data_IF_469730687375
#
_entry.id   IF_469730687375
#
_cell.length_a   1.000
_cell.length_b   1.000
_cell.length_c   1.000
_cell.angle_alpha   90.00
_cell.angle_beta   90.00
_cell.angle_gamma   90.00
#
_symmetry.space_group_name_H-M   'P 1'
#
loop_
_entity.id
_entity.type
_entity.pdbx_description
1 polymer ?
#
# COMPACT_ATOMS: atom_id res chain seq x y z
N UNK A 1 -2.04 -10.39 48.55
CA UNK A 1 -1.61 -11.15 47.11
C UNK A 1 -2.73 -11.01 46.04
N UNK A 2 -3.75 -11.25 46.36
CA UNK A 2 -5.07 -11.37 45.23
C UNK A 2 -5.22 -10.32 44.69
N UNK A 3 -5.10 -8.80 45.29
CA UNK A 3 -4.93 -7.41 44.79
C UNK A 3 -4.43 -7.08 43.35
N UNK A 4 -2.94 -7.59 43.91
CA UNK A 4 -1.74 -7.43 42.81
C UNK A 4 -1.49 -7.95 41.71
N UNK A 5 -2.09 -9.21 42.09
CA UNK A 5 -2.64 -10.47 40.82
C UNK A 5 -3.49 -9.94 39.79
N UNK A 6 -4.54 -9.00 40.39
CA UNK A 6 -5.85 -8.84 39.35
C UNK A 6 -5.20 -7.66 38.63
N UNK A 7 -4.39 -6.44 39.29
CA UNK A 7 -3.66 -5.64 38.96
C UNK A 7 -3.58 -5.71 37.61
N UNK A 8 -2.03 -6.46 38.04
CA UNK A 8 -1.15 -7.52 36.76
C UNK A 8 -1.75 -7.96 35.75
N UNK A 9 -2.60 -8.53 35.98
CA UNK A 9 -4.01 -9.74 35.12
C UNK A 9 -4.61 -8.09 34.21
N UNK A 10 -5.02 -7.04 34.68
CA UNK A 10 -5.45 -6.00 34.16
C UNK A 10 -4.72 -5.26 33.08
N UNK A 11 -3.79 -5.06 33.51
CA UNK A 11 -2.64 -4.39 32.59
C UNK A 11 -1.82 -5.10 31.53
N UNK A 12 -1.65 -6.69 31.87
CA UNK A 12 -1.68 -7.16 30.12
C UNK A 12 -2.63 -7.51 29.80
N UNK A 13 -4.15 -7.74 29.94
CA UNK A 13 -5.13 -7.92 29.57
C UNK A 13 -5.08 -6.33 28.23
N UNK A 14 -4.86 -5.47 28.77
CA UNK A 14 -5.07 -3.45 28.53
C UNK A 14 -3.91 -3.75 27.02
N UNK A 15 -2.45 -4.33 27.50
CA UNK A 15 -1.50 -4.46 26.66
C UNK A 15 -1.63 -5.25 25.42
N UNK A 16 -2.10 -6.55 25.46
CA UNK A 16 -2.44 -7.35 24.44
C UNK A 16 -3.55 -6.68 23.39
N UNK A 17 -4.94 -6.35 23.83
CA UNK A 17 -6.03 -5.38 23.05
C UNK A 17 -5.32 -4.40 22.24
N UNK A 18 -4.29 -3.52 22.75
CA UNK A 18 -3.57 -2.30 22.72
C UNK A 18 -2.84 -2.74 20.76
N UNK A 19 -2.09 -3.93 21.37
CA UNK A 19 -1.20 -4.53 20.62
C UNK A 19 -2.04 -5.15 19.19
N UNK A 20 -3.23 -5.73 19.87
CA UNK A 20 -4.19 -5.93 18.48
C UNK A 20 -4.86 -4.97 17.81
N UNK A 21 -5.17 -4.23 18.04
CA UNK A 21 -5.84 -2.88 17.83
C UNK A 21 -5.06 -2.79 16.64
N UNK A 22 -3.68 -2.11 17.14
CA UNK A 22 -2.72 -1.56 16.53
C UNK A 22 -1.94 -2.40 14.99
N UNK A 23 -2.10 -3.69 15.38
CA UNK A 23 -1.96 -4.28 14.12
C UNK A 23 -2.99 -4.44 12.97
N UNK A 24 -4.17 -4.34 13.84
CA UNK A 24 -4.91 -4.27 12.69
C UNK A 24 -5.43 -3.01 11.76
N UNK A 25 -4.90 -1.98 12.08
CA UNK A 25 -5.01 -0.88 11.73
C UNK A 25 -3.77 -0.51 11.15
N UNK A 26 -2.70 -1.64 11.19
CA UNK A 26 -1.38 -1.35 10.45
C UNK A 26 -1.88 -2.47 8.68
N UNK A 27 -2.50 -3.40 8.97
CA UNK A 27 -3.16 -4.19 8.15
C UNK A 27 -3.59 -3.49 7.16
N UNK A 28 -4.84 -2.82 7.94
CA UNK A 28 -6.23 -1.52 7.34
C UNK A 28 -5.50 -1.05 6.17
N UNK A 29 -4.35 -0.09 6.19
CA UNK A 29 -3.76 0.54 6.17
C UNK A 29 -2.59 0.30 4.76
N UNK A 30 -2.45 -1.20 5.32
CA UNK A 30 -1.60 -2.01 4.17
C UNK A 30 -2.56 -2.40 2.76
N UNK A 31 -4.21 -2.93 3.20
CA UNK A 31 -4.82 -2.74 2.56
C UNK A 31 -5.57 -1.62 1.50
N UNK A 32 -5.73 -0.85 1.93
CA UNK A 32 -5.92 0.74 1.75
C UNK A 32 -5.12 0.91 0.66
N UNK A 33 -3.75 1.25 0.57
CA UNK A 33 -2.30 1.05 0.11
C UNK A 33 -2.64 0.51 -1.10
N UNK A 34 -2.41 -0.81 -0.84
CA UNK A 34 -2.73 -2.35 -2.01
C UNK A 34 -4.18 -1.30 -3.03
N UNK A 35 -5.27 -1.00 -2.62
CA UNK A 35 -6.47 -0.36 -2.98
C UNK A 35 -5.81 0.44 -4.07
N UNK A 36 -5.14 1.80 -3.51
CA UNK A 36 -5.18 3.15 -3.97
C UNK A 36 -4.29 2.40 -4.98
N UNK A 37 -3.02 1.65 -4.67
CA UNK A 37 -1.57 1.59 -5.72
C UNK A 37 -2.45 1.39 -7.37
N UNK A 38 -3.60 0.26 -7.27
CA UNK A 38 -3.96 -0.52 -8.07
C UNK A 38 -4.34 0.40 -9.22
N UNK A 39 -5.27 1.02 -8.56
CA UNK A 39 -6.14 2.61 -9.11
C UNK A 39 -4.94 3.60 -9.61
N UNK A 40 -4.00 3.85 -9.03
CA UNK A 40 -3.00 4.52 -9.50
C UNK A 40 -1.84 4.23 -11.19
N UNK A 41 -1.93 2.68 -10.26
CA UNK A 41 -1.05 1.81 -11.48
C UNK A 41 -1.93 1.43 -12.69
N UNK A 42 -3.60 1.96 -13.00
CA UNK A 42 -4.41 1.98 -14.30
C UNK A 42 -4.17 3.32 -14.42
N UNK A 43 -3.95 4.38 -13.99
CA UNK A 43 -3.96 5.39 -14.76
C UNK A 43 -1.81 5.72 -15.41
N UNK A 44 -1.30 5.51 -14.63
CA UNK A 44 0.04 5.50 -15.10
C UNK A 44 -0.16 4.57 -16.35
N UNK A 45 -0.51 3.37 -16.55
CA UNK A 45 -1.18 2.33 -17.82
C UNK A 45 -1.56 3.02 -18.81
N UNK A 46 -2.67 3.83 -18.69
CA UNK A 46 -3.59 4.71 -19.82
C UNK A 46 -3.02 5.90 -20.40
N UNK A 47 -2.67 6.35 -19.20
CA UNK A 47 -1.08 7.51 -19.74
C UNK A 47 -0.11 7.24 -20.83
N UNK A 48 0.55 5.64 -21.21
CA UNK A 48 1.35 5.07 -21.54
C UNK A 48 0.35 5.68 -23.33
N UNK A 49 -0.66 5.14 -23.33
CA UNK A 49 -1.28 5.68 -24.74
C UNK A 49 -1.54 6.50 -25.18
N UNK A 50 -1.07 8.46 -24.42
CA UNK A 50 -1.31 9.02 -24.97
C UNK A 50 0.45 9.47 -25.34
N UNK A 51 -0.35 10.64 -26.19
CA UNK A 51 0.67 11.46 -27.00
C UNK A 51 2.08 11.96 -26.54
N UNK A 52 3.52 11.63 -26.85
CA UNK A 52 4.74 11.58 -26.01
C UNK A 52 4.48 12.97 -25.09
N UNK A 53 4.12 13.95 -25.84
CA UNK A 53 4.01 15.49 -25.37
C UNK A 53 3.05 15.50 -24.38
N UNK A 54 2.25 14.95 -24.25
CA UNK A 54 0.65 14.77 -23.27
C UNK A 54 1.11 14.26 -22.10
N UNK A 55 2.00 13.11 -22.00
CA UNK A 55 2.87 11.97 -21.29
C UNK A 55 2.81 12.54 -19.87
N UNK A 56 2.24 12.27 -18.65
CA UNK A 56 2.54 12.54 -17.38
C UNK A 56 4.31 12.46 -17.00
N UNK A 57 4.73 13.47 -16.65
CA UNK A 57 6.36 12.94 -15.96
C UNK A 57 6.69 12.66 -14.49
N UNK A 58 5.49 13.26 -13.59
CA UNK A 58 5.85 12.98 -12.24
C UNK A 58 4.35 12.47 -11.92
N UNK A 59 4.40 12.10 -10.67
CA UNK A 59 3.53 11.53 -9.85
C UNK A 59 2.14 13.06 -10.10
N UNK A 60 2.39 14.06 -9.99
CA UNK A 60 1.48 15.34 -9.78
C UNK A 60 0.88 15.58 -11.07
N UNK A 61 1.43 15.32 -12.48
CA UNK A 61 1.10 15.53 -13.42
C UNK A 61 0.28 14.29 -13.58
N UNK A 62 0.46 13.05 -13.08
CA UNK A 62 -0.16 11.60 -13.12
C UNK A 62 -1.51 12.12 -12.72
N UNK A 63 -1.46 12.85 -11.44
CA UNK A 63 -2.93 13.24 -10.63
C UNK A 63 -3.18 14.24 -10.87
N UNK A 64 -3.25 14.98 -11.58
CA UNK A 64 -3.63 16.55 -11.97
C UNK A 64 -5.13 16.57 -11.96
N UNK A 65 -5.99 15.89 -13.03
CA UNK A 65 -7.75 15.38 -12.61
C UNK A 65 -7.99 15.37 -11.82
N UNK A 66 -7.27 14.75 -10.18
CA UNK A 66 -7.36 14.22 -9.03
C UNK A 66 -6.71 15.44 -7.67
N UNK A 67 -6.38 15.64 -8.39
CA UNK A 67 -5.81 16.66 -7.10
C UNK A 67 -4.28 17.07 -7.07
N UNK A 68 -3.53 16.74 -7.91
CA UNK A 68 -2.15 16.36 -8.12
C UNK A 68 -1.56 16.26 -6.83
N UNK A 69 -0.99 16.91 -6.35
CA UNK A 69 0.27 16.76 -5.05
C UNK A 69 -1.04 16.41 -3.79
N UNK A 70 -2.16 17.31 -3.96
CA UNK A 70 -3.02 17.05 -2.93
C UNK A 70 -4.58 15.70 -3.11
N UNK A 71 -3.97 15.03 -3.90
CA UNK A 71 -4.60 14.05 -4.23
C UNK A 71 -5.09 13.10 -3.08
N UNK A 72 -6.36 12.51 -2.57
CA UNK A 72 -6.71 11.95 -2.09
C UNK A 72 -6.54 10.54 -2.32
N UNK A 73 -5.51 10.03 -3.54
CA UNK A 73 -4.99 8.92 -3.90
C UNK A 73 -3.62 8.89 -3.51
N UNK A 74 -3.32 10.08 -2.56
CA UNK A 74 -2.08 10.00 -2.12
C UNK A 74 -2.15 9.23 -0.64
N UNK A 75 -3.36 9.57 -0.14
CA UNK A 75 -3.84 9.83 2.03
C UNK A 75 -2.67 8.46 2.19
N UNK A 76 -2.93 7.29 1.33
CA UNK A 76 -2.70 6.17 2.10
C UNK A 76 -0.93 6.20 2.44
N UNK A 77 -0.35 6.58 1.31
CA UNK A 77 1.51 6.64 0.95
C UNK A 77 2.10 7.63 2.06
N UNK A 78 2.08 7.54 3.44
CA UNK A 78 2.92 8.59 4.44
C UNK A 78 3.98 9.23 4.03
N UNK A 79 4.85 8.52 3.14
CA UNK A 79 6.15 9.00 2.59
C UNK A 79 5.88 9.82 0.94
N UNK A 80 4.43 9.65 0.34
CA UNK A 80 4.52 9.54 -0.74
C UNK A 80 4.75 8.49 -1.74
N UNK A 81 4.44 8.93 -3.19
CA UNK A 81 4.51 7.54 -3.89
C UNK A 81 5.49 8.47 -5.25
N UNK A 82 6.28 7.35 -5.61
CA UNK A 82 7.41 8.12 -6.97
C UNK A 82 6.76 7.25 -8.21
N UNK A 83 6.64 8.45 -9.42
CA UNK A 83 6.31 8.07 -10.70
C UNK A 83 7.43 8.40 -11.61
N UNK A 84 7.55 7.53 -12.02
CA UNK A 84 8.68 7.40 -13.30
C UNK A 84 8.93 6.97 -14.58
N UNK A 85 8.70 7.78 -15.33
CA UNK A 85 8.69 7.75 -16.67
C UNK A 85 10.15 6.68 -17.30
N UNK A 86 9.77 5.79 -17.96
CA UNK A 86 10.67 4.69 -18.35
C UNK A 86 11.16 4.72 -19.80
N UNK A 87 12.29 4.60 -20.93
CA UNK A 87 12.48 4.43 -21.84
C UNK A 87 10.99 3.16 -22.04
N UNK A 88 10.66 2.16 -21.29
CA UNK A 88 10.17 1.10 -22.15
C UNK A 88 8.72 1.37 -21.32
N UNK A 89 8.21 2.33 -20.55
CA UNK A 89 7.07 2.32 -19.76
C UNK A 89 6.94 3.20 -18.47
N UNK A 90 6.81 3.15 -17.30
CA UNK A 90 6.84 3.40 -16.06
C UNK A 90 7.44 2.26 -15.30
N UNK A 91 7.48 3.06 -13.72
CA UNK A 91 7.88 2.88 -12.64
C UNK A 91 7.43 3.57 -11.58
N UNK A 92 6.25 2.38 -10.66
CA UNK A 92 5.19 3.48 -9.30
C UNK A 92 6.03 2.51 -8.17
N UNK A 93 6.43 3.22 -7.14
CA UNK A 93 7.07 2.10 -5.83
C UNK A 93 6.99 3.51 -4.97
N UNK A 94 6.44 2.89 -3.91
CA UNK A 94 6.79 3.53 -2.11
C UNK A 94 8.88 3.54 -1.96
N UNK A 95 8.84 5.19 -1.72
CA UNK A 95 10.33 5.24 -1.48
C UNK A 95 10.58 4.60 -0.58
N UNK A 96 10.30 4.30 0.37
CA UNK A 96 10.46 3.57 1.63
C UNK A 96 9.56 2.32 2.14
N UNK A 97 9.90 1.11 3.23
CA UNK A 97 9.47 0.41 3.52
C UNK A 97 8.74 1.04 4.59
N UNK A 98 7.42 0.79 4.44
CA UNK A 98 6.59 0.93 5.73
C UNK A 98 6.23 -0.14 6.46
N UNK A 99 5.39 -0.37 7.75
CA UNK A 99 4.93 -1.26 8.66
C UNK A 99 3.72 -1.43 8.00
N UNK A 100 3.60 -2.55 7.86
CA UNK A 100 2.42 -3.77 7.18
C UNK A 100 1.87 -4.46 8.26
N UNK A 101 2.39 -5.11 9.30
CA UNK A 101 2.19 -5.63 10.44
C UNK A 101 3.14 -5.36 11.99
N UNK A 102 2.62 -5.73 13.10
CA UNK A 102 3.69 -5.80 14.29
C UNK A 102 5.55 -6.01 13.75
N UNK A 103 5.70 -7.37 12.87
CA UNK A 103 6.66 -7.60 12.46
C UNK A 103 7.19 -7.52 11.29
N UNK A 104 6.58 -7.07 10.31
CA UNK A 104 6.31 -7.07 8.93
C UNK A 104 6.92 -5.34 8.74
N UNK A 105 7.93 -5.26 7.81
CA UNK A 105 7.95 -3.87 6.97
C UNK A 105 7.64 -4.33 5.19
N UNK A 106 7.14 -3.38 4.73
CA UNK A 106 7.53 -3.54 3.13
C UNK A 106 6.59 -2.21 2.33
N UNK A 107 6.89 -2.55 1.22
CA UNK A 107 7.26 -1.29 0.43
C UNK A 107 6.36 -1.76 -0.92
N UNK A 108 5.34 -1.11 -1.44
CA UNK A 108 4.53 -1.77 -2.64
C UNK A 108 5.12 -1.23 -3.90
N UNK A 109 5.37 -1.94 -4.90
CA UNK A 109 5.96 -1.45 -6.32
C UNK A 109 5.00 -1.78 -7.32
N UNK A 110 5.26 -1.17 -8.61
CA UNK A 110 4.66 -1.69 -9.65
C UNK A 110 5.38 -0.83 -10.81
N UNK A 111 5.19 -1.62 -11.88
CA UNK A 111 6.13 -1.32 -12.95
C UNK A 111 4.79 -2.00 -14.33
N UNK A 112 5.22 -1.38 -15.58
CA UNK A 112 4.47 -1.74 -16.52
C UNK A 112 3.81 -3.21 -17.05
N UNK A 113 4.83 -4.02 -16.59
CA UNK A 113 4.92 -5.37 -16.80
C UNK A 113 4.11 -5.99 -15.77
N UNK A 114 4.66 -6.00 -14.64
CA UNK A 114 4.54 -5.98 -13.13
C UNK A 114 3.07 -5.45 -12.41
N UNK A 115 2.49 -6.10 -12.39
CA UNK A 115 1.27 -5.80 -11.69
C UNK A 115 1.98 -5.15 -9.71
N UNK A 116 0.85 -4.31 -9.39
CA UNK A 116 1.64 -4.24 -7.88
C UNK A 116 1.41 -4.86 -7.08
N UNK A 117 2.66 -5.07 -6.54
CA UNK A 117 3.24 -6.08 -5.40
C UNK A 117 4.04 -5.58 -4.38
N UNK A 118 3.86 -6.22 -2.99
CA UNK A 118 5.32 -5.83 -2.32
C UNK A 118 6.28 -6.37 -2.22
N UNK A 119 7.84 -5.55 -2.23
CA UNK A 119 8.68 -5.85 -3.19
C UNK A 119 8.87 -7.12 -2.44
N UNK A 120 9.17 -7.10 -0.89
CA UNK A 120 9.79 -8.16 0.17
C UNK A 120 9.06 -9.16 -0.23
N UNK A 121 7.68 -9.64 0.08
CA UNK A 121 7.69 -10.66 -0.22
C UNK A 121 7.05 -11.12 -1.61
N UNK A 122 6.98 -10.59 -2.81
CA UNK A 122 6.79 -10.72 -3.87
C UNK A 122 4.78 -10.68 -4.07
N UNK A 123 4.04 -10.82 -2.59
CA UNK A 123 2.77 -10.74 -2.95
C UNK A 123 1.72 -9.56 -3.62
N UNK A 124 1.39 -9.89 -4.37
CA UNK A 124 0.20 -9.24 -5.32
C UNK A 124 -0.45 -8.46 -4.80
N UNK A 125 -0.64 -6.85 -4.86
CA UNK A 125 -1.93 -6.44 -4.08
C UNK A 125 -2.93 -7.22 -4.62
N UNK A 126 -3.81 -7.09 -3.71
CA UNK A 126 -5.37 -7.04 -4.24
C UNK A 126 -6.14 -6.50 -5.28
N UNK A 127 -6.70 -7.35 -6.57
CA UNK A 127 -7.58 -6.73 -7.16
C UNK A 127 -8.61 -6.38 -6.66
N UNK A 128 -9.53 -4.75 -7.06
CA UNK A 128 -10.86 -4.97 -5.87
C UNK A 128 -11.63 -6.08 -6.30
N UNK A 129 -12.24 -6.81 -5.46
CA UNK A 129 -13.33 -7.34 -5.03
C UNK A 129 -13.03 -8.68 -5.23
N UNK A 130 -11.22 -9.49 -5.29
CA UNK A 130 -11.15 -10.96 -5.50
C UNK A 130 -10.42 -11.26 -3.98
N UNK A 131 -11.12 -12.15 -3.53
CA UNK A 131 -10.81 -12.86 -2.67
C UNK A 131 -9.37 -13.87 -2.76
N UNK A 132 -8.38 -13.68 -1.85
CA UNK A 132 -7.41 -14.85 -2.11
C UNK A 132 -7.61 -16.08 -2.63
N UNK A 133 -7.08 -16.57 -3.87
CA UNK A 133 -7.26 -18.34 -3.66
C UNK A 133 -6.66 -18.70 -2.35
N UNK A 134 -7.84 -19.69 -1.82
CA UNK A 134 -8.08 -20.36 -1.20
C UNK A 134 -6.95 -21.35 -1.11
N UNK A 135 -5.81 -21.31 -0.32
CA UNK A 135 -4.69 -22.32 -0.63
C UNK A 135 -5.43 -23.94 -0.13
N UNK A 136 -5.79 -24.40 -1.18
CA UNK A 136 -5.95 -25.92 -1.19
C UNK A 136 -4.72 -26.43 -0.71
N UNK A 137 -5.02 -27.37 0.52
CA UNK A 137 -3.86 -27.94 1.24
C UNK A 137 -4.22 -29.11 0.58
N UNK A 138 -3.12 -29.67 -0.58
CA UNK A 138 -3.11 -31.00 -0.67
C UNK A 138 -2.53 -31.87 0.29
#
# INVERSE_FOLDING_TARGET
>A
MKKRVSIVIGVLLFVVLGITIYNQNLKAKATDREATIVSIYYLAICSLDEDSASRPQNIEELLVHYGGSDSVLLEPFEDGLSFELTETGFILAEPKAQRISLFKRDRIVADERKWPHWKASGEYARKHGVKPPQKDIE
#
